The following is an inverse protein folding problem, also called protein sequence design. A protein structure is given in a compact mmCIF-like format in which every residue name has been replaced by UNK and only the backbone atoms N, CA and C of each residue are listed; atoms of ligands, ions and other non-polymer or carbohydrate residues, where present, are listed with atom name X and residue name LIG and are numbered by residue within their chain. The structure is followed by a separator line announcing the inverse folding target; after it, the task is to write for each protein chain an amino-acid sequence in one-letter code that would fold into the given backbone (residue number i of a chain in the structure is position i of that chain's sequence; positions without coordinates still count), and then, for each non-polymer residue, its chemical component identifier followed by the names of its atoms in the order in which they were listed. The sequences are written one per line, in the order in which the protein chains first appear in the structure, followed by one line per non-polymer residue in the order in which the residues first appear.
data_IF_693695652899
#
_entry.id   IF_693695652899
#
_cell.length_a   1.000
_cell.length_b   1.000
_cell.length_c   1.000
_cell.angle_alpha   90.00
_cell.angle_beta   90.00
_cell.angle_gamma   90.00
#
_symmetry.space_group_name_H-M   'P 1'
#
loop_
_entity.id
_entity.type
_entity.pdbx_description
1 polymer ?
#
# COMPACT_ATOMS: atom_id res chain seq x y z
N UNK A 1 26.80 -19.20 -20.49
CA UNK A 1 26.45 -17.60 -20.90
C UNK A 1 26.71 -17.94 -22.32
N UNK A 2 25.88 -17.47 -23.11
CA UNK A 2 26.00 -17.33 -24.40
C UNK A 2 26.44 -16.14 -24.94
N UNK A 3 27.06 -16.18 -26.20
CA UNK A 3 27.78 -14.79 -26.62
C UNK A 3 27.23 -14.13 -28.00
N UNK A 4 26.84 -13.09 -28.33
CA UNK A 4 26.94 -12.83 -30.21
C UNK A 4 27.47 -12.03 -30.19
N UNK A 5 27.84 -11.29 -31.43
CA UNK A 5 28.58 -9.92 -31.42
C UNK A 5 27.42 -9.43 -32.33
N UNK A 6 27.36 -8.10 -32.14
CA UNK A 6 26.22 -6.90 -33.47
C UNK A 6 27.19 -5.63 -33.47
N UNK A 7 27.48 -5.69 -34.46
CA UNK A 7 28.59 -4.51 -35.04
C UNK A 7 29.18 -4.62 -34.62
N UNK A 8 30.48 -5.49 -34.00
CA UNK A 8 31.64 -5.20 -33.29
C UNK A 8 31.74 -5.46 -31.76
N UNK A 9 30.57 -4.84 -31.03
CA UNK A 9 30.61 -5.80 -29.70
C UNK A 9 30.07 -6.90 -29.37
N UNK A 10 30.79 -7.11 -28.56
CA UNK A 10 30.78 -8.24 -27.85
C UNK A 10 29.41 -8.39 -26.73
N UNK A 11 28.32 -8.80 -26.81
CA UNK A 11 27.06 -8.88 -26.16
C UNK A 11 27.01 -10.64 -25.45
N UNK A 12 27.22 -10.57 -24.20
CA UNK A 12 27.32 -11.61 -23.32
C UNK A 12 25.60 -11.51 -22.77
N UNK A 13 25.15 -12.52 -23.11
CA UNK A 13 23.40 -12.62 -22.32
C UNK A 13 23.21 -14.44 -21.80
N UNK A 14 22.27 -14.10 -21.00
CA UNK A 14 21.63 -15.45 -20.58
C UNK A 14 19.85 -15.30 -20.28
N UNK A 15 19.81 -16.43 -20.85
CA UNK A 15 18.44 -16.62 -21.31
C UNK A 15 17.75 -17.39 -19.90
N UNK A 16 17.34 -16.79 -19.05
CA UNK A 16 16.33 -17.35 -18.04
C UNK A 16 14.87 -17.19 -18.55
N UNK A 17 14.71 -18.77 -18.36
CA UNK A 17 13.07 -18.98 -18.42
C UNK A 17 12.91 -20.34 -18.19
N UNK A 18 11.35 -20.59 -17.40
CA UNK A 18 10.87 -22.07 -17.22
C UNK A 18 10.47 -22.91 -18.57
N UNK A 19 10.69 -23.48 -19.21
CA UNK A 19 9.71 -24.30 -20.16
C UNK A 19 9.32 -23.74 -21.54
N UNK A 20 10.45 -22.76 -21.71
CA UNK A 20 10.92 -21.99 -23.05
C UNK A 20 9.65 -21.19 -23.56
N UNK A 21 9.31 -20.24 -22.60
CA UNK A 21 9.19 -18.73 -22.59
C UNK A 21 9.66 -17.86 -22.11
N UNK A 22 10.64 -16.79 -22.60
CA UNK A 22 11.58 -16.28 -21.92
C UNK A 22 10.92 -14.77 -21.46
N UNK A 23 11.35 -14.41 -20.35
CA UNK A 23 10.69 -12.96 -19.70
C UNK A 23 11.85 -11.92 -20.12
N UNK A 24 11.63 -11.21 -20.59
CA UNK A 24 12.71 -10.08 -20.65
C UNK A 24 12.82 -9.11 -19.16
N UNK A 25 14.20 -9.14 -19.03
CA UNK A 25 14.94 -8.37 -17.62
C UNK A 25 15.71 -7.18 -18.88
N UNK A 26 15.46 -5.94 -18.42
CA UNK A 26 16.12 -5.08 -19.17
C UNK A 26 17.66 -4.89 -18.48
N UNK A 27 18.57 -4.01 -19.57
CA UNK A 27 20.31 -4.11 -19.48
C UNK A 27 20.83 -4.01 -18.10
N UNK A 28 21.40 -4.51 -17.52
CA UNK A 28 22.18 -4.46 -16.45
C UNK A 28 23.36 -3.34 -16.73
N UNK A 29 23.18 -2.45 -16.27
CA UNK A 29 24.46 -1.63 -15.92
C UNK A 29 24.85 -2.34 -14.54
N UNK A 30 26.55 -2.58 -14.32
CA UNK A 30 27.21 -2.81 -13.12
C UNK A 30 26.90 -2.47 -11.64
N UNK A 31 26.01 -2.82 -11.19
CA UNK A 31 25.71 -2.76 -9.49
C UNK A 31 25.85 -4.05 -9.35
N UNK A 32 26.99 -4.79 -8.71
CA UNK A 32 26.90 -6.03 -8.40
C UNK A 32 25.86 -6.00 -7.27
N UNK A 33 24.91 -6.28 -7.72
CA UNK A 33 23.69 -6.96 -6.75
C UNK A 33 23.83 -8.28 -5.74
N UNK A 34 25.21 -8.45 -5.31
CA UNK A 34 25.50 -9.11 -4.18
C UNK A 34 24.33 -8.36 -3.13
N UNK A 35 23.15 -9.04 -2.97
CA UNK A 35 22.26 -9.15 -1.82
C UNK A 35 22.22 -10.35 -0.84
N UNK A 36 23.87 -10.95 -0.88
CA UNK A 36 23.53 -12.01 -0.43
C UNK A 36 23.54 -13.34 -0.98
N UNK A 37 23.31 -12.95 -2.12
CA UNK A 37 22.15 -14.08 -3.00
C UNK A 37 21.09 -14.19 -2.88
N UNK A 38 20.27 -13.21 -2.22
CA UNK A 38 19.02 -13.03 -2.66
C UNK A 38 18.16 -12.59 -3.69
N UNK A 39 17.21 -13.04 -4.33
CA UNK A 39 16.26 -13.13 -5.53
C UNK A 39 15.66 -11.50 -4.97
N UNK A 40 15.46 -10.93 -6.20
CA UNK A 40 14.69 -9.33 -6.01
C UNK A 40 13.32 -9.15 -5.14
N UNK A 41 12.88 -10.74 -5.40
CA UNK A 41 11.31 -10.46 -4.38
C UNK A 41 12.07 -11.59 -3.43
N UNK A 42 13.38 -11.88 -2.95
CA UNK A 42 13.42 -11.45 -1.26
C UNK A 42 13.56 -10.58 -0.77
N UNK A 43 14.12 -9.57 -1.73
CA UNK A 43 14.65 -8.83 -1.05
C UNK A 43 13.15 -7.62 -1.13
N UNK A 44 12.77 -7.41 -1.55
CA UNK A 44 10.82 -6.82 -1.81
C UNK A 44 10.40 -7.75 -0.15
N UNK A 45 10.27 -8.94 -0.04
CA UNK A 45 9.97 -9.43 1.21
C UNK A 45 10.12 -8.72 2.35
N UNK A 46 11.82 -8.06 2.21
CA UNK A 46 12.28 -7.85 3.42
C UNK A 46 12.33 -6.88 3.95
N UNK A 47 12.06 -6.10 3.27
CA UNK A 47 12.47 -4.50 3.14
C UNK A 47 11.27 -3.58 2.08
N UNK A 48 10.18 -3.62 1.87
CA UNK A 48 9.11 -3.10 1.30
C UNK A 48 7.55 -3.59 1.50
N UNK A 49 7.41 -2.06 2.32
CA UNK A 49 5.56 -2.20 2.16
C UNK A 49 4.95 -1.49 1.66
N UNK A 50 3.94 -1.86 0.59
CA UNK A 50 3.27 -1.29 -0.34
C UNK A 50 1.91 -1.40 0.00
N UNK A 51 1.64 0.29 -0.39
CA UNK A 51 0.25 0.43 0.14
C UNK A 51 -0.86 0.33 -0.79
N UNK A 52 -2.05 0.40 -0.67
CA UNK A 52 -2.89 0.43 -1.92
C UNK A 52 -4.21 1.53 -1.36
N UNK A 53 -4.52 1.90 -2.28
CA UNK A 53 -6.46 3.10 -1.33
C UNK A 53 -7.77 1.98 -1.84
N UNK A 54 -7.30 1.43 -3.43
CA UNK A 54 -8.48 0.64 -4.17
C UNK A 54 -7.26 -0.76 -4.95
N UNK A 55 -7.42 -1.60 -4.51
CA UNK A 55 -6.78 -2.51 -5.87
C UNK A 55 -7.41 -4.37 -5.47
N UNK A 56 -8.82 -4.48 -6.00
CA UNK A 56 -9.19 -5.40 -6.38
C UNK A 56 -8.37 -6.67 -7.09
N UNK A 57 -7.23 -5.99 -7.56
CA UNK A 57 -6.45 -7.30 -8.46
C UNK A 57 -5.53 -7.79 -7.74
N UNK A 58 -4.57 -6.45 -6.93
CA UNK A 58 -3.88 -6.86 -5.65
C UNK A 58 -4.31 -7.64 -4.32
N UNK A 59 -5.46 -7.50 -3.97
CA UNK A 59 -6.25 -8.58 -3.56
C UNK A 59 -6.57 -9.62 -3.47
N UNK A 60 -6.93 -10.20 -5.21
CA UNK A 60 -6.59 -11.62 -4.96
C UNK A 60 -5.64 -12.14 -5.52
N UNK A 61 -4.20 -11.31 -5.52
CA UNK A 61 -2.78 -11.89 -5.78
C UNK A 61 -1.98 -11.17 -4.54
N UNK A 62 -3.11 -11.41 -3.19
CA UNK A 62 -2.20 -11.05 -1.93
C UNK A 62 -1.35 -12.26 -1.58
N UNK A 63 -1.20 -13.26 -1.86
CA UNK A 63 -0.39 -14.54 -1.50
C UNK A 63 0.93 -14.58 -2.25
N UNK A 64 0.70 -13.82 -3.72
CA UNK A 64 1.81 -14.03 -4.64
C UNK A 64 2.78 -12.66 -4.04
N UNK A 65 2.10 -11.55 -3.82
CA UNK A 65 3.04 -10.67 -2.96
C UNK A 65 3.27 -11.07 -2.07
N UNK A 66 2.67 -11.04 -1.04
CA UNK A 66 2.80 -11.47 0.16
C UNK A 66 2.32 -10.80 1.04
N UNK A 67 1.61 -11.20 1.85
CA UNK A 67 0.49 -10.86 2.66
C UNK A 67 0.80 -10.02 3.48
N UNK A 68 1.83 -10.29 4.34
CA UNK A 68 3.04 -9.31 5.29
C UNK A 68 3.43 -8.03 4.48
N UNK A 69 3.55 -7.86 3.31
CA UNK A 69 4.05 -6.71 2.66
C UNK A 69 2.68 -5.92 2.16
N UNK A 70 1.63 -6.21 2.49
CA UNK A 70 0.44 -5.28 1.85
C UNK A 70 0.11 -4.32 3.24
N UNK A 71 -0.09 -3.40 3.02
CA UNK A 71 -0.90 -2.69 4.32
C UNK A 71 -2.28 -1.51 3.16
N UNK A 72 -3.04 -1.43 3.80
CA UNK A 72 -4.34 -0.46 3.50
C UNK A 72 -3.67 1.02 3.59
N UNK A 73 -4.41 2.35 2.58
CA UNK A 73 -4.29 3.80 3.30
C UNK A 73 -5.13 3.96 2.62
N UNK A 74 -5.65 5.42 3.26
CA UNK A 74 -6.61 6.21 3.37
C UNK A 74 -6.97 7.41 1.98
N UNK A 75 -5.53 7.50 2.24
CA UNK A 75 -4.54 8.61 1.50
C UNK A 75 -5.78 10.14 1.56
N UNK A 76 -6.05 10.64 2.84
CA UNK A 76 -6.67 11.41 2.80
C UNK A 76 -5.78 13.03 2.88
N UNK A 77 -6.03 13.68 2.52
CA UNK A 77 -7.39 14.31 1.65
C UNK A 77 -7.34 14.34 -0.04
N UNK A 78 -6.05 13.60 -0.38
CA UNK A 78 -6.53 13.66 -1.36
C UNK A 78 -7.60 13.09 -2.55
N UNK A 79 -7.51 13.51 -3.83
CA UNK A 79 -9.26 13.26 -4.65
C UNK A 79 -9.74 11.75 -4.70
N UNK A 80 -8.79 10.89 -4.52
CA UNK A 80 -8.73 9.76 -5.20
C UNK A 80 -8.86 8.83 -3.36
N UNK A 81 -9.12 9.68 -2.49
CA UNK A 81 -9.26 9.13 -0.85
C UNK A 81 -10.77 8.41 -0.88
N UNK A 82 -10.81 7.42 -0.34
CA UNK A 82 -12.49 7.20 0.25
C UNK A 82 -13.33 7.60 1.21
N UNK A 83 -12.33 8.66 1.58
CA UNK A 83 -12.86 9.24 3.13
C UNK A 83 -13.86 9.71 2.78
N UNK A 84 -15.08 10.01 3.68
CA UNK A 84 -15.44 9.33 5.14
C UNK A 84 -15.44 8.24 5.17
N UNK A 85 -15.77 7.22 3.85
CA UNK A 85 -16.53 6.08 4.14
C UNK A 85 -15.31 5.01 3.76
N UNK A 86 -14.37 5.46 4.17
CA UNK A 86 -13.09 4.32 3.78
C UNK A 86 -12.94 3.34 4.92
N UNK A 87 -14.00 3.08 5.55
CA UNK A 87 -13.89 1.46 6.78
C UNK A 87 -15.14 0.57 5.91
N UNK A 88 -16.06 1.22 5.04
CA UNK A 88 -16.88 0.99 4.32
C UNK A 88 -16.59 -0.03 3.21
N UNK A 89 -15.75 0.91 2.31
CA UNK A 89 -15.31 0.85 0.79
C UNK A 89 -14.10 -0.18 1.04
N UNK A 90 -13.03 -0.05 2.31
CA UNK A 90 -12.47 -1.02 2.21
C UNK A 90 -12.94 -2.63 2.46
N UNK A 91 -13.53 -2.69 3.84
CA UNK A 91 -14.64 -3.86 3.83
C UNK A 91 -15.05 -4.33 2.90
N UNK A 92 -15.86 -3.75 1.98
CA UNK A 92 -16.14 -4.20 0.93
C UNK A 92 -15.24 -5.28 -0.40
N UNK A 93 -13.82 -4.40 -0.91
CA UNK A 93 -12.92 -5.07 -1.37
C UNK A 93 -12.53 -6.32 -0.51
N UNK A 94 -11.94 -6.31 0.75
CA UNK A 94 -11.66 -7.23 1.50
C UNK A 94 -12.89 -8.21 1.17
N UNK A 95 -13.98 -7.92 1.72
CA UNK A 95 -14.91 -8.78 1.36
C UNK A 95 -14.85 -9.59 0.31
N UNK A 96 -14.86 -9.08 -0.72
CA UNK A 96 -15.01 -9.25 -2.50
C UNK A 96 -13.75 -10.38 -2.73
N UNK A 97 -12.59 -10.18 -1.94
CA UNK A 97 -11.47 -10.66 -2.42
C UNK A 97 -11.10 -12.00 -1.61
N UNK A 98 -12.12 -12.38 -0.86
CA UNK A 98 -12.34 -13.28 0.56
C UNK A 98 -11.23 -13.27 1.30
N UNK A 99 -10.90 -12.02 1.83
CA UNK A 99 -10.00 -12.17 3.05
C UNK A 99 -10.15 -12.59 4.32
N UNK A 100 -9.66 -13.65 5.14
CA UNK A 100 -9.82 -13.82 6.69
C UNK A 100 -9.85 -13.07 7.12
N UNK A 101 -10.18 -13.27 8.18
CA UNK A 101 -10.17 -12.12 9.36
C UNK A 101 -8.55 -11.78 10.49
N UNK A 102 -7.58 -12.65 10.14
CA UNK A 102 -6.52 -13.00 10.36
C UNK A 102 -5.63 -11.86 8.87
N UNK A 103 -6.18 -12.32 7.72
CA UNK A 103 -4.99 -11.31 6.46
C UNK A 103 -6.02 -9.92 6.63
N UNK A 104 -7.28 -9.65 6.98
CA UNK A 104 -7.59 -7.83 7.16
C UNK A 104 -6.84 -7.40 8.07
N UNK A 105 -6.62 -7.73 9.53
CA UNK A 105 -5.78 -7.54 10.08
C UNK A 105 -4.37 -7.17 9.90
N UNK A 106 -3.55 -8.26 9.07
CA UNK A 106 -2.55 -7.85 8.36
C UNK A 106 -2.73 -6.83 7.68
N UNK A 107 -3.29 -6.49 7.08
CA UNK A 107 -3.56 -5.53 5.99
C UNK A 107 -3.63 -4.52 6.54
N UNK A 108 -4.89 -4.48 7.63
CA UNK A 108 -5.78 -2.71 7.55
C UNK A 108 -4.71 -2.64 8.71
N UNK A 109 -4.18 -3.19 9.69
CA UNK A 109 -3.12 -2.18 10.51
C UNK A 109 -2.02 -3.33 11.29
N UNK A 110 -1.51 -4.66 11.06
CA UNK A 110 -0.60 -4.89 11.77
C UNK A 110 0.36 -5.23 11.28
N UNK A 111 0.84 -5.09 9.56
CA UNK A 111 1.86 -4.58 8.74
C UNK A 111 2.21 -3.17 9.17
N UNK A 112 1.74 -2.62 9.07
CA UNK A 112 1.97 -1.04 9.03
C UNK A 112 2.57 -0.90 10.80
N UNK A 113 1.64 -1.42 11.45
CA UNK A 113 2.60 -1.29 13.30
C UNK A 113 4.04 -1.79 13.26
N UNK A 114 4.04 -3.34 12.66
CA UNK A 114 5.20 -3.80 12.50
C UNK A 114 6.55 -3.12 12.12
N UNK A 115 6.13 -2.56 10.86
CA UNK A 115 6.99 -2.04 9.51
C UNK A 115 7.20 -0.81 9.96
N UNK A 116 6.70 -0.08 10.96
CA UNK A 116 7.12 1.39 11.13
C UNK A 116 7.44 1.24 12.90
N UNK A 117 7.01 -0.19 13.75
CA UNK A 117 7.84 -0.27 14.92
C UNK A 117 6.78 0.90 15.78
N UNK A 118 5.74 0.88 15.89
CA UNK A 118 5.09 1.23 16.77
C UNK A 118 3.67 1.11 17.10
N UNK A 119 3.14 0.81 18.33
CA UNK A 119 2.44 0.35 19.07
C UNK A 119 1.14 0.74 18.87
N UNK A 120 -0.07 0.46 18.26
CA UNK A 120 -1.52 1.39 17.72
C UNK A 120 -2.04 1.47 19.43
N UNK A 121 -2.20 0.48 20.38
CA UNK A 121 -3.04 0.91 21.22
C UNK A 121 -2.27 1.46 22.60
N UNK A 122 -1.00 2.02 22.72
CA UNK A 122 0.02 2.95 23.46
C UNK A 122 -1.02 3.75 23.93
N UNK A 123 -2.14 4.42 23.26
CA UNK A 123 -2.78 5.68 23.77
C UNK A 123 -4.25 5.50 23.56
N UNK A 124 -4.11 4.50 22.62
CA UNK A 124 -6.31 4.48 22.49
C UNK A 124 -6.12 2.41 22.71
N UNK A 125 -7.29 2.21 24.18
CA UNK A 125 -7.45 0.98 23.86
C UNK A 125 -8.09 0.31 22.23
N UNK A 126 -7.75 -0.68 22.56
CA UNK A 126 -8.18 -1.65 21.57
C UNK A 126 -9.92 -1.86 21.07
N UNK A 127 -10.67 -1.43 21.80
CA UNK A 127 -11.83 -1.48 22.12
C UNK A 127 -12.34 -0.35 21.55
N UNK A 128 -11.39 0.71 21.37
CA UNK A 128 -11.68 2.54 21.91
C UNK A 128 -11.05 2.78 20.17
N UNK A 129 -10.52 1.27 19.79
CA UNK A 129 -9.87 1.62 18.29
C UNK A 129 -10.25 1.48 17.35
N UNK A 130 -11.74 1.28 17.50
CA UNK A 130 -12.93 0.34 16.00
C UNK A 130 -13.33 1.72 15.66
N UNK A 131 -13.65 1.45 14.51
CA UNK A 131 -14.48 2.31 13.39
C UNK A 131 -15.55 2.46 14.31
N UNK A 132 -16.83 2.14 15.00
CA UNK A 132 -17.91 2.28 15.77
C UNK A 132 -17.23 3.45 16.94
N UNK A 133 -16.22 3.03 17.59
CA UNK A 133 -15.73 3.73 18.81
C UNK A 133 -15.20 5.21 18.19
N UNK A 134 -14.50 5.16 17.34
CA UNK A 134 -13.55 6.45 16.55
C UNK A 134 -14.38 7.12 16.53
N UNK A 135 -15.85 7.18 15.63
CA UNK A 135 -16.94 7.37 14.69
C UNK A 135 -17.32 8.40 16.20
N UNK A 136 -17.69 7.61 17.41
CA UNK A 136 -18.84 8.45 18.05
C UNK A 136 -17.84 9.41 18.49
N UNK A 137 -16.44 8.92 18.84
CA UNK A 137 -15.60 10.20 19.59
C UNK A 137 -15.68 11.24 18.38
N UNK A 138 -15.43 11.14 17.49
CA UNK A 138 -15.87 12.22 16.36
C UNK A 138 -17.18 12.83 16.91
N UNK A 139 -18.02 12.18 16.77
CA UNK A 139 -19.70 12.83 16.94
C UNK A 139 -19.78 13.98 18.11
N UNK A 140 -19.02 13.08 19.34
CA UNK A 140 -19.24 13.68 20.55
C UNK A 140 -18.47 15.21 20.91
N UNK A 141 -17.20 15.06 19.72
CA UNK A 141 -16.17 16.32 19.65
C UNK A 141 -17.04 17.36 18.63
N UNK A 142 -18.14 17.16 18.03
CA UNK A 142 -18.73 17.91 16.53
C UNK A 142 -17.66 17.96 15.67
N UNK A 143 -17.19 16.83 15.15
CA UNK A 143 -16.34 16.88 14.13
C UNK A 143 -16.95 16.90 12.71
N UNK A 144 -17.04 17.69 11.58
CA UNK A 144 -17.62 17.79 10.93
C UNK A 144 -16.82 16.73 9.79
N UNK A 145 -17.46 15.91 9.41
CA UNK A 145 -16.98 14.86 8.30
C UNK A 145 -17.71 15.31 7.13
N UNK A 146 -18.59 16.21 6.31
CA UNK A 146 -19.43 16.16 5.03
C UNK A 146 -18.04 16.63 4.62
N UNK A 147 -18.34 16.34 2.99
CA UNK A 147 -17.29 16.50 2.43
C UNK A 147 -18.00 17.54 1.17
N UNK A 148 -17.26 18.51 0.61
CA UNK A 148 -17.81 19.51 0.49
C UNK A 148 -16.59 20.01 -1.27
N UNK A 149 -17.07 20.62 -2.18
CA UNK A 149 -15.87 20.97 -2.89
C UNK A 149 -15.00 21.57 -2.78
N UNK A 150 -14.05 21.63 -3.26
CA UNK A 150 -12.50 22.21 -2.51
C UNK A 150 -12.89 24.40 -2.49
N UNK A 151 -13.78 24.07 -3.98
CA UNK A 151 -14.22 25.94 -3.91
C UNK A 151 -14.78 26.49 -2.60
N UNK A 152 -15.50 25.37 -1.75
CA UNK A 152 -16.81 25.84 -1.26
C UNK A 152 -15.71 25.76 -0.03
N UNK A 153 -15.11 25.05 0.54
CA UNK A 153 -14.24 24.77 1.39
C UNK A 153 -13.40 26.04 1.30
N UNK A 154 -12.92 26.04 0.59
CA UNK A 154 -11.40 27.82 0.40
C UNK A 154 -12.24 29.02 1.06
N UNK A 155 -13.82 28.89 0.13
CA UNK A 155 -14.56 30.05 0.79
C UNK A 155 -14.89 30.32 2.49
N UNK A 156 -15.19 28.72 2.41
CA UNK A 156 -15.67 28.61 4.08
C UNK A 156 -14.23 28.89 4.87
N UNK A 157 -13.40 28.20 3.95
CA UNK A 157 -12.05 27.98 5.80
C UNK A 157 -11.32 29.65 5.23
N UNK A 158 -10.86 30.37 4.20
CA UNK A 158 -9.78 31.63 4.04
C UNK A 158 -11.25 32.74 4.61
N UNK A 159 -12.12 32.58 4.70
CA UNK A 159 -12.76 33.57 5.67
C UNK A 159 -13.23 33.46 6.99
N UNK A 160 -12.59 32.38 7.57
CA UNK A 160 -12.14 31.72 8.70
C UNK A 160 -10.65 32.16 9.23
N UNK A 161 -9.71 32.24 8.28
CA UNK A 161 -8.37 32.27 8.62
C UNK A 161 -7.44 31.39 8.23
N UNK A 162 -8.51 29.96 7.94
CA UNK A 162 -8.07 28.79 8.06
C UNK A 162 -7.16 28.46 6.93
N UNK A 163 -6.20 27.82 6.49
CA UNK A 163 -5.52 27.68 5.36
C UNK A 163 -4.97 28.93 4.26
N UNK A 164 -5.19 29.97 4.69
CA UNK A 164 -4.37 31.37 4.16
C UNK A 164 -2.77 31.01 4.44
N UNK A 165 -1.88 30.80 3.49
CA UNK A 165 -0.57 30.49 2.97
C UNK A 165 -0.48 31.77 2.25
#
# INVERSE_FOLDING_TARGET
MDRTTVNGLGLAYEVIGERGRPWIITPGGRFSKDYGGKMPSEVFRDHILACYISDPSGLLLRDRIGIDNIAWECDYPHTDTTWPNSPEFTWGELQDAGCRDDEIHKITWENACRFFDWDPFKHTAREDATVGALRARADAAGVDVTRMPKAQWRERNEAAGIGVF
#
